data_IF_805260792942
#
_entry.id   IF_805260792942
#
_cell.length_a   1.000
_cell.length_b   1.000
_cell.length_c   1.000
_cell.angle_alpha   90.00
_cell.angle_beta   90.00
_cell.angle_gamma   90.00
#
_symmetry.space_group_name_H-M   'P 1'
#
loop_
_entity.id
_entity.type
_entity.pdbx_description
1 polymer ?
#
# COMPACT_ATOMS: atom_id res chain seq x y z
N UNK A 1 11.66 -33.42 -14.56
CA UNK A 1 10.91 -32.54 -13.49
C UNK A 1 9.66 -32.55 -13.87
N UNK A 2 8.64 -33.26 -12.91
CA UNK A 2 7.43 -33.55 -12.44
C UNK A 2 6.90 -32.00 -11.94
N UNK A 3 6.43 -31.24 -13.06
CA UNK A 3 5.65 -29.85 -12.84
C UNK A 3 4.14 -29.85 -12.72
N UNK A 4 3.28 -29.45 -12.27
CA UNK A 4 2.03 -29.46 -11.95
C UNK A 4 1.29 -28.14 -12.22
N UNK A 5 0.32 -27.87 -12.19
CA UNK A 5 -0.19 -26.40 -12.68
C UNK A 5 -1.18 -26.37 -11.83
N UNK A 6 -1.50 -25.31 -10.84
CA UNK A 6 -2.73 -24.62 -10.47
C UNK A 6 -3.39 -23.48 -11.32
N UNK A 7 -4.17 -23.68 -11.70
CA UNK A 7 -4.68 -22.38 -12.72
C UNK A 7 -5.90 -21.51 -11.90
N UNK A 8 -5.60 -20.22 -11.47
CA UNK A 8 -6.28 -19.42 -11.21
C UNK A 8 -6.97 -18.80 -11.99
N UNK A 9 -8.06 -17.87 -11.74
CA UNK A 9 -8.97 -17.23 -13.00
C UNK A 9 -7.79 -15.95 -13.92
N UNK A 10 -6.94 -15.47 -13.18
CA UNK A 10 -5.96 -14.60 -13.44
C UNK A 10 -4.58 -14.82 -13.04
N UNK A 11 -4.09 -15.71 -12.49
CA UNK A 11 -2.82 -16.39 -12.13
C UNK A 11 -2.65 -18.01 -12.52
N UNK A 12 -1.26 -18.55 -12.72
CA UNK A 12 -1.37 -19.50 -12.43
C UNK A 12 -0.27 -20.16 -11.77
N UNK A 13 -0.68 -21.49 -10.46
CA UNK A 13 0.41 -21.58 -9.77
C UNK A 13 1.24 -22.62 -10.20
N UNK A 14 2.70 -22.62 -10.61
CA UNK A 14 3.50 -23.81 -11.08
C UNK A 14 3.94 -24.52 -9.83
N UNK A 15 4.03 -25.82 -9.50
CA UNK A 15 4.89 -26.25 -8.56
C UNK A 15 5.44 -27.50 -8.76
N UNK A 16 6.79 -28.23 -8.21
CA UNK A 16 7.46 -28.80 -8.50
C UNK A 16 7.84 -29.23 -6.57
N UNK A 17 8.54 -30.54 -7.17
CA UNK A 17 9.25 -31.17 -5.81
C UNK A 17 10.61 -30.59 -6.04
N UNK A 18 11.52 -30.29 -7.13
CA UNK A 18 12.51 -30.09 -7.63
C UNK A 18 12.66 -27.94 -7.84
N UNK A 19 13.41 -27.49 -7.15
CA UNK A 19 13.58 -25.79 -7.91
C UNK A 19 13.47 -25.75 -9.27
N UNK A 20 12.95 -24.84 -9.67
CA UNK A 20 12.71 -24.42 -11.17
C UNK A 20 13.00 -22.88 -11.47
N UNK A 21 12.84 -22.80 -12.44
CA UNK A 21 12.87 -21.04 -12.78
C UNK A 21 11.95 -21.03 -13.97
N UNK A 22 11.32 -20.35 -13.98
CA UNK A 22 10.41 -19.30 -15.01
C UNK A 22 11.10 -18.56 -15.52
N UNK A 23 11.47 -18.40 -17.02
CA UNK A 23 12.23 -17.42 -17.88
C UNK A 23 11.19 -16.42 -18.71
N UNK A 24 9.79 -16.96 -18.67
CA UNK A 24 9.20 -16.39 -19.46
C UNK A 24 7.65 -16.44 -19.69
N UNK A 25 6.51 -15.58 -19.81
CA UNK A 25 4.98 -16.10 -19.91
C UNK A 25 5.00 -15.39 -21.10
N UNK A 26 3.99 -15.86 -22.28
CA UNK A 26 4.04 -14.73 -23.29
C UNK A 26 2.36 -15.56 -23.68
N UNK A 27 1.25 -14.77 -23.94
CA UNK A 27 -0.01 -14.88 -24.51
C UNK A 27 0.35 -16.06 -26.34
N UNK A 28 -0.67 -17.27 -26.13
CA UNK A 28 -0.06 -17.67 -27.24
C UNK A 28 -0.86 -17.77 -28.54
N UNK A 29 -2.18 -16.41 -28.25
CA UNK A 29 -2.53 -16.22 -28.72
C UNK A 29 -1.68 -14.57 -29.00
N UNK A 30 -1.81 -14.07 -30.64
CA UNK A 30 -1.09 -13.01 -30.78
C UNK A 30 -2.22 -11.26 -30.73
N UNK A 31 -3.53 -11.91 -30.15
CA UNK A 31 -4.41 -10.61 -30.18
C UNK A 31 -4.28 -10.10 -29.01
N UNK A 32 -3.91 -8.77 -28.93
CA UNK A 32 -4.62 -7.99 -27.88
C UNK A 32 -4.47 -7.87 -26.40
N UNK A 33 -3.24 -8.65 -25.94
CA UNK A 33 -3.53 -9.58 -24.48
C UNK A 33 -3.02 -8.00 -23.52
N UNK A 34 -3.51 -7.53 -22.29
CA UNK A 34 -2.65 -7.00 -21.10
C UNK A 34 -1.42 -7.81 -21.24
N UNK A 35 -0.35 -7.42 -21.42
CA UNK A 35 0.87 -8.05 -21.04
C UNK A 35 1.24 -7.57 -19.40
N UNK A 36 1.51 -8.41 -18.58
CA UNK A 36 1.95 -8.73 -17.25
C UNK A 36 3.42 -8.07 -17.03
N UNK A 37 3.23 -7.29 -16.03
CA UNK A 37 4.82 -6.64 -15.89
C UNK A 37 5.27 -7.41 -14.85
N UNK A 38 5.13 -8.79 -15.06
CA UNK A 38 5.71 -10.00 -13.90
C UNK A 38 7.11 -9.69 -14.79
N UNK A 39 8.53 -9.20 -13.80
CA UNK A 39 10.01 -9.48 -14.09
C UNK A 39 10.14 -11.02 -14.27
N UNK A 40 10.73 -11.50 -15.25
CA UNK A 40 11.71 -12.54 -15.03
C UNK A 40 13.43 -12.73 -15.21
N UNK A 41 13.87 -13.58 -14.87
CA UNK A 41 13.15 -14.79 -14.54
C UNK A 41 12.67 -14.86 -13.10
N UNK A 42 11.62 -15.85 -13.16
CA UNK A 42 10.81 -15.92 -11.76
C UNK A 42 11.64 -17.09 -11.10
N UNK A 43 12.37 -16.97 -9.68
CA UNK A 43 12.19 -18.58 -9.03
C UNK A 43 11.29 -19.23 -8.09
N UNK A 44 11.73 -20.31 -8.25
CA UNK A 44 10.25 -20.75 -7.56
C UNK A 44 10.47 -20.70 -5.80
N UNK A 45 9.98 -20.68 -4.96
CA UNK A 45 10.00 -20.67 -3.29
C UNK A 45 9.71 -21.55 -3.14
N UNK A 46 10.75 -22.18 -2.06
CA UNK A 46 10.11 -23.50 -1.23
C UNK A 46 8.71 -23.37 -0.20
N UNK A 47 8.09 -24.07 0.00
CA UNK A 47 6.46 -23.62 0.48
C UNK A 47 6.85 -24.30 2.08
N UNK A 48 6.79 -23.86 2.86
CA UNK A 48 7.18 -24.83 4.48
C UNK A 48 6.06 -25.76 4.60
N UNK A 49 4.72 -25.67 4.37
CA UNK A 49 3.48 -26.35 4.23
C UNK A 49 3.74 -27.83 3.89
N UNK A 50 3.79 -27.63 2.42
CA UNK A 50 4.24 -28.84 1.86
C UNK A 50 5.61 -29.37 1.43
N UNK A 51 6.93 -28.58 1.32
CA UNK A 51 8.16 -28.75 0.65
C UNK A 51 8.15 -28.72 -0.73
N UNK A 52 7.18 -28.09 -1.24
CA UNK A 52 7.10 -27.70 -3.07
C UNK A 52 7.36 -26.20 -3.30
N UNK A 53 8.30 -26.45 -4.26
CA UNK A 53 8.18 -25.42 -4.75
C UNK A 53 7.44 -24.35 -5.61
N UNK A 54 7.13 -23.57 -5.30
CA UNK A 54 6.23 -22.91 -6.25
C UNK A 54 6.82 -21.50 -6.41
N UNK A 55 6.44 -20.84 -7.80
CA UNK A 55 6.31 -19.65 -8.85
C UNK A 55 5.03 -19.56 -9.15
N UNK A 56 4.56 -18.32 -9.07
CA UNK A 56 3.15 -17.52 -9.20
C UNK A 56 3.34 -16.95 -10.28
N UNK A 57 2.43 -17.40 -11.50
CA UNK A 57 2.28 -16.19 -12.63
C UNK A 57 1.23 -14.90 -12.65
N UNK A 58 1.47 -13.74 -12.01
CA UNK A 58 -0.18 -12.69 -11.72
C UNK A 58 -0.29 -12.60 -12.92
N UNK A 59 -1.48 -11.40 -12.50
CA UNK A 59 -1.67 -10.48 -13.98
C UNK A 59 -2.07 -10.75 -15.09
N UNK A 60 -2.82 -12.16 -15.37
CA UNK A 60 -3.04 -12.57 -16.60
C UNK A 60 -4.38 -12.33 -16.93
N UNK A 61 -4.85 -12.72 -17.96
CA UNK A 61 -6.29 -12.42 -18.77
C UNK A 61 -7.02 -13.80 -18.10
N UNK A 62 -8.16 -14.20 -18.03
CA UNK A 62 -9.42 -15.14 -17.47
C UNK A 62 -9.20 -15.82 -18.81
N UNK A 63 -9.70 -17.50 -18.95
CA UNK A 63 -9.84 -18.04 -19.75
C UNK A 63 -8.80 -17.87 -21.24
N UNK A 64 -7.68 -17.81 -21.01
CA UNK A 64 -6.79 -17.27 -22.30
C UNK A 64 -5.46 -18.33 -21.48
N UNK A 65 -5.07 -18.71 -22.82
CA UNK A 65 -3.98 -19.92 -23.04
C UNK A 65 -2.49 -18.91 -22.86
N UNK A 66 -1.67 -19.56 -22.42
CA UNK A 66 -0.18 -19.08 -22.23
C UNK A 66 1.00 -20.12 -22.83
N UNK A 67 1.91 -19.46 -23.24
CA UNK A 67 3.19 -20.29 -23.81
C UNK A 67 4.29 -19.85 -22.12
N UNK A 68 4.48 -21.07 -21.37
CA UNK A 68 4.94 -20.60 -19.98
C UNK A 68 6.45 -21.62 -20.57
N UNK A 69 7.72 -20.82 -20.39
CA UNK A 69 9.03 -21.39 -20.50
C UNK A 69 10.14 -21.63 -18.99
N UNK A 70 9.97 -23.26 -18.77
CA UNK A 70 10.39 -23.40 -17.28
C UNK A 70 11.82 -24.26 -17.68
N UNK A 71 12.72 -23.24 -17.01
CA UNK A 71 13.72 -24.44 -16.70
C UNK A 71 14.31 -25.07 -15.18
N UNK A 72 15.19 -25.60 -15.19
CA UNK A 72 16.03 -25.98 -13.90
C UNK A 72 16.67 -24.98 -13.47
N UNK A 73 16.52 -24.77 -12.15
CA UNK A 73 16.94 -23.58 -11.31
C UNK A 73 18.54 -23.31 -11.17
N UNK A 74 19.21 -22.65 -11.64
CA UNK A 74 20.69 -22.49 -11.58
C UNK A 74 21.03 -21.74 -10.36
N UNK A 75 20.42 -21.09 -9.34
CA UNK A 75 20.88 -20.89 -7.64
C UNK A 75 21.26 -22.31 -7.23
N UNK A 76 22.49 -22.56 -7.22
CA UNK A 76 23.39 -23.76 -6.67
C UNK A 76 22.83 -22.99 -5.16
N UNK A 77 22.74 -24.18 -4.28
CA UNK A 77 21.99 -24.18 -3.08
C UNK A 77 22.95 -23.82 -1.72
N UNK A 78 23.40 -22.53 -2.18
CA UNK A 78 24.48 -21.84 -1.50
C UNK A 78 23.96 -20.77 -0.32
N UNK A 79 22.94 -21.00 0.36
CA UNK A 79 22.87 -20.36 1.62
C UNK A 79 22.52 -20.75 2.98
N UNK A 80 22.90 -22.32 2.90
CA UNK A 80 23.16 -23.16 4.18
C UNK A 80 24.25 -22.44 4.75
N UNK A 81 24.58 -21.92 5.46
CA UNK A 81 26.19 -21.32 6.37
C UNK A 81 26.45 -22.63 7.12
N UNK A 82 27.97 -22.87 5.86
CA UNK A 82 29.35 -23.76 6.72
C UNK A 82 30.33 -23.15 6.00
N UNK A 83 30.74 -22.48 6.88
CA UNK A 83 32.16 -22.40 6.90
C UNK A 83 32.83 -23.43 6.56
N UNK A 84 33.69 -24.09 5.13
CA UNK A 84 34.66 -24.96 5.64
C UNK A 84 35.28 -24.99 3.48
N UNK A 85 36.68 -23.98 3.77
CA UNK A 85 37.52 -24.18 3.01
C UNK A 85 37.96 -25.49 2.11
N UNK A 86 37.64 -25.24 0.97
CA UNK A 86 38.10 -25.89 -0.13
C UNK A 86 38.40 -25.52 -1.39
N UNK A 87 39.78 -24.64 -1.67
CA UNK A 87 40.01 -24.52 -2.96
C UNK A 87 40.32 -25.13 -3.38
N UNK A 88 39.46 -26.20 -4.50
CA UNK A 88 39.54 -26.74 -5.82
C UNK A 88 38.81 -26.88 -6.99
N UNK A 89 39.29 -25.82 -8.01
CA UNK A 89 38.77 -25.59 -9.03
C UNK A 89 38.54 -26.72 -9.81
N UNK A 90 37.51 -26.70 -10.36
CA UNK A 90 37.24 -27.51 -11.44
C UNK A 90 36.23 -27.08 -11.80
N UNK A 91 36.38 -26.26 -13.01
CA UNK A 91 35.09 -25.68 -14.05
C UNK A 91 34.13 -26.31 -14.53
N UNK A 92 32.67 -26.67 -14.03
CA UNK A 92 32.42 -27.49 -14.90
C UNK A 92 31.79 -26.75 -15.75
N UNK A 93 32.03 -26.64 -17.22
CA UNK A 93 31.29 -26.02 -18.13
C UNK A 93 29.84 -26.96 -17.93
N UNK A 94 28.42 -26.48 -16.80
CA UNK A 94 27.40 -26.65 -17.17
C UNK A 94 26.84 -26.42 -17.97
N UNK A 95 26.39 -27.37 -19.38
CA UNK A 95 25.78 -26.99 -20.34
C UNK A 95 24.10 -26.93 -19.29
N UNK A 96 23.63 -25.82 -19.62
CA UNK A 96 22.33 -25.14 -19.35
C UNK A 96 21.77 -25.85 -20.00
N UNK A 97 20.85 -26.67 -19.00
CA UNK A 97 19.92 -27.71 -19.38
C UNK A 97 18.69 -26.66 -20.25
N UNK A 98 18.35 -27.61 -20.76
CA UNK A 98 17.25 -26.40 -21.57
C UNK A 98 16.03 -26.09 -21.45
N UNK A 99 15.84 -24.96 -21.41
CA UNK A 99 14.13 -24.69 -20.96
C UNK A 99 13.06 -24.87 -22.33
N UNK A 100 12.30 -25.67 -21.40
CA UNK A 100 11.30 -26.06 -21.90
C UNK A 100 9.94 -25.69 -21.69
N UNK A 101 9.19 -25.38 -23.03
CA UNK A 101 7.99 -24.56 -22.96
C UNK A 101 6.44 -25.24 -22.76
N UNK A 102 5.57 -24.97 -21.80
CA UNK A 102 4.31 -25.51 -21.53
C UNK A 102 3.21 -24.62 -21.99
N UNK A 103 2.57 -25.23 -22.62
CA UNK A 103 1.05 -24.39 -22.80
C UNK A 103 0.17 -24.69 -21.79
N UNK A 104 -0.31 -23.71 -20.99
CA UNK A 104 -1.32 -23.25 -19.90
C UNK A 104 -2.44 -22.60 -20.41
N UNK A 105 -3.52 -23.17 -19.25
CA UNK A 105 -4.59 -22.33 -19.42
C UNK A 105 -5.44 -21.22 -18.05
N UNK A 106 -5.53 -20.75 -18.31
CA UNK A 106 -6.34 -20.14 -16.83
C UNK A 106 -7.82 -19.93 -16.92
N UNK A 107 -8.64 -20.33 -15.68
CA UNK A 107 -9.73 -20.27 -15.39
C UNK A 107 -10.41 -19.66 -16.20
N UNK A 108 -11.76 -19.37 -16.71
CA UNK A 108 -12.91 -18.38 -17.01
C UNK A 108 -13.68 -18.31 -16.29
N UNK A 109 -13.47 -16.72 -15.97
CA UNK A 109 -14.41 -15.99 -15.07
C UNK A 109 -15.34 -15.37 -16.17
N UNK A 110 -16.68 -15.69 -15.55
CA UNK A 110 -17.93 -15.10 -16.51
C UNK A 110 -18.53 -13.67 -15.86
N UNK A 111 -17.83 -12.88 -14.59
CA UNK A 111 -18.58 -11.77 -13.57
C UNK A 111 -18.18 -10.86 -14.50
N UNK A 112 -18.66 -9.49 -13.77
CA UNK A 112 -18.40 -8.33 -14.63
C UNK A 112 -17.40 -7.64 -14.67
N UNK A 113 -16.44 -8.27 -14.33
CA UNK A 113 -14.82 -7.72 -13.94
C UNK A 113 -14.27 -8.66 -15.24
N UNK A 114 -14.71 -9.53 -15.42
CA UNK A 114 -13.85 -10.34 -16.92
C UNK A 114 -12.63 -9.71 -17.50
N UNK A 115 -13.98 -8.72 -18.18
CA UNK A 115 -12.56 -8.11 -19.14
C UNK A 115 -11.38 -7.19 -18.89
N UNK A 116 -11.59 -6.82 -17.20
CA UNK A 116 -10.18 -6.08 -16.81
C UNK A 116 -9.26 -6.76 -15.97
N UNK A 117 -9.80 -8.06 -16.25
CA UNK A 117 -8.72 -9.27 -15.57
C UNK A 117 -7.33 -9.11 -14.86
N UNK A 118 -6.76 -8.32 -15.76
CA UNK A 118 -5.38 -8.03 -15.87
C UNK A 118 -5.03 -7.39 -14.63
N UNK A 119 -6.35 -6.74 -13.96
CA UNK A 119 -6.21 -5.42 -13.68
C UNK A 119 -6.71 -5.71 -12.32
N UNK A 120 -7.68 -6.83 -12.04
CA UNK A 120 -8.20 -7.16 -10.80
C UNK A 120 -8.34 -8.10 -9.70
N UNK A 121 -8.24 -7.89 -8.80
CA UNK A 121 -8.00 -9.36 -8.21
C UNK A 121 -9.56 -10.00 -7.89
N UNK A 122 -9.32 -10.73 -8.56
CA UNK A 122 -10.97 -11.73 -8.83
C UNK A 122 -10.64 -12.68 -7.67
N UNK A 123 -10.21 -13.04 -7.03
CA UNK A 123 -10.13 -14.06 -5.77
C UNK A 123 -9.46 -13.12 -4.60
N UNK A 124 -10.50 -13.05 -3.64
CA UNK A 124 -10.17 -12.40 -2.15
C UNK A 124 -9.36 -13.22 -1.87
N UNK A 125 -9.22 -14.93 -1.66
CA UNK A 125 -8.15 -15.28 -1.06
C UNK A 125 -7.07 -15.23 -1.10
N UNK A 126 -6.69 -14.67 -2.13
CA UNK A 126 -5.22 -14.17 -2.57
C UNK A 126 -4.23 -13.53 -1.75
N UNK A 127 -5.20 -12.46 -0.86
CA UNK A 127 -4.92 -11.57 0.01
C UNK A 127 -4.09 -11.96 1.24
N UNK A 128 -4.24 -13.03 1.25
CA UNK A 128 -3.75 -14.00 2.36
C UNK A 128 -2.60 -14.57 2.07
N UNK A 129 -2.07 -14.99 0.83
CA UNK A 129 -0.60 -15.39 0.49
C UNK A 129 0.45 -14.67 0.80
N UNK A 130 1.20 -15.41 0.77
CA UNK A 130 2.77 -14.54 1.75
C UNK A 130 3.32 -14.06 0.01
N UNK A 131 3.03 -14.45 -1.25
CA UNK A 131 3.45 -13.74 -2.81
C UNK A 131 2.09 -12.52 -3.01
N UNK A 132 1.29 -12.21 -2.10
CA UNK A 132 0.47 -11.26 -2.48
C UNK A 132 1.12 -9.86 -3.10
N UNK A 133 2.44 -9.72 -2.74
CA UNK A 133 2.82 -8.01 -2.94
C UNK A 133 3.15 -8.62 -4.42
N UNK A 134 3.85 -9.51 -5.25
CA UNK A 134 4.56 -10.06 -5.91
C UNK A 134 3.26 -10.04 -7.11
N UNK A 135 2.12 -10.25 -6.62
CA UNK A 135 0.75 -9.78 -7.54
C UNK A 135 0.57 -8.22 -7.68
N UNK A 136 0.71 -7.28 -6.64
CA UNK A 136 0.72 -6.17 -6.66
C UNK A 136 1.66 -5.57 -8.12
N UNK A 137 3.48 -6.00 -7.78
CA UNK A 137 4.05 -5.60 -8.78
C UNK A 137 4.01 -5.86 -9.86
N UNK A 138 3.83 -7.37 -10.31
CA UNK A 138 2.86 -7.27 -11.77
C UNK A 138 1.80 -7.11 -12.77
N UNK A 139 1.10 -5.96 -11.80
CA UNK A 139 0.40 -4.78 -12.20
C UNK A 139 0.55 -3.92 -12.82
N UNK A 140 0.17 -3.37 -14.47
CA UNK A 140 0.61 -2.56 -15.09
C UNK A 140 -0.09 -1.42 -14.99
N UNK A 141 -1.50 -1.53 -14.59
CA UNK A 141 -2.15 -0.16 -14.33
C UNK A 141 -1.90 0.60 -13.22
N UNK A 142 -2.06 1.78 -12.60
CA UNK A 142 -2.11 2.66 -11.82
C UNK A 142 -2.75 2.63 -10.87
N UNK A 143 -4.21 1.90 -11.68
CA UNK A 143 -5.45 1.53 -10.71
C UNK A 143 -5.60 -0.26 -10.75
N UNK A 144 -6.13 -0.37 -9.85
CA UNK A 144 -6.57 -2.05 -9.45
C UNK A 144 -8.20 -2.17 -9.29
N UNK A 145 -9.04 -3.31 -9.29
CA UNK A 145 -10.33 -3.13 -8.81
C UNK A 145 -10.19 -4.48 -8.23
N UNK A 146 -11.13 -4.63 -7.31
CA UNK A 146 -11.28 -5.56 -6.32
C UNK A 146 -13.08 -6.06 -6.41
N UNK A 147 -13.92 -6.96 -6.92
CA UNK A 147 -14.98 -7.50 -6.54
C UNK A 147 -15.08 -7.64 -5.08
N UNK A 148 -16.14 -6.98 -4.24
CA UNK A 148 -17.03 -7.96 -3.34
C UNK A 148 -17.42 -8.91 -3.19
N UNK A 149 -17.27 -10.24 -3.29
CA UNK A 149 -18.62 -11.30 -3.10
C UNK A 149 -18.19 -11.91 -1.83
N UNK A 150 -19.15 -12.17 -1.02
CA UNK A 150 -19.36 -12.68 0.03
C UNK A 150 -18.24 -12.59 1.39
N UNK A 151 -17.96 -11.49 0.92
CA UNK A 151 -16.68 -11.08 2.31
C UNK A 151 -17.56 -9.93 3.27
N UNK A 152 -17.23 -10.01 4.64
CA UNK A 152 -17.48 -8.76 5.52
C UNK A 152 -16.65 -7.48 4.80
N UNK A 153 -17.30 -6.49 5.10
CA UNK A 153 -16.37 -5.15 4.06
C UNK A 153 -15.32 -4.73 4.85
N UNK A 154 -15.63 -4.90 6.53
CA UNK A 154 -14.27 -4.17 7.30
C UNK A 154 -13.24 -5.36 7.29
N UNK A 155 -13.21 -6.45 7.48
CA UNK A 155 -12.17 -8.01 7.17
C UNK A 155 -11.14 -7.54 6.31
N UNK A 156 -12.36 -7.14 4.42
CA UNK A 156 -11.90 -6.82 3.40
C UNK A 156 -10.91 -5.61 3.13
N UNK A 157 -11.86 -4.86 4.25
CA UNK A 157 -10.68 -3.52 4.05
C UNK A 157 -9.73 -3.32 4.90
N UNK A 158 -9.56 -3.90 6.02
CA UNK A 158 -8.06 -4.08 7.13
C UNK A 158 -7.11 -4.76 6.32
N UNK A 159 -7.64 -5.79 5.06
CA UNK A 159 -6.58 -6.42 4.79
C UNK A 159 -6.03 -5.83 3.37
N UNK A 160 -6.70 -5.33 2.94
CA UNK A 160 -6.32 -4.01 1.95
C UNK A 160 -5.18 -3.01 2.17
N UNK A 161 -6.05 -2.78 3.22
CA UNK A 161 -5.09 -1.78 3.53
C UNK A 161 -3.81 -2.14 4.77
N UNK A 162 -3.49 -3.31 4.79
CA UNK A 162 -2.75 -4.13 5.52
C UNK A 162 -1.30 -4.83 4.24
N UNK A 163 -1.93 -4.46 2.94
CA UNK A 163 -1.11 -4.68 1.83
C UNK A 163 -0.83 -2.92 0.81
N UNK A 164 -1.36 -1.90 2.10
CA UNK A 164 -0.94 -0.60 1.46
C UNK A 164 -2.52 -0.10 -0.08
N UNK A 165 -2.91 -1.20 -0.04
CA UNK A 165 -4.38 -0.96 -0.95
C UNK A 165 -5.34 0.00 -0.28
N UNK A 166 -5.51 1.02 0.06
CA UNK A 166 -6.58 2.19 -0.05
C UNK A 166 -7.68 1.45 -1.44
N UNK A 167 -8.75 1.18 -0.37
CA UNK A 167 -9.53 1.24 -1.14
C UNK A 167 -10.58 2.17 -1.65
N UNK A 168 -11.44 2.76 -2.89
CA UNK A 168 -12.25 3.75 -3.10
C UNK A 168 -13.32 3.24 -3.94
N UNK A 169 -14.44 3.10 -2.61
CA UNK A 169 -16.23 2.68 -3.51
C UNK A 169 -16.13 3.10 -4.58
N UNK A 170 -16.81 2.02 -5.61
CA UNK A 170 -17.05 2.15 -7.06
C UNK A 170 -17.71 1.64 -7.62
N UNK A 171 -18.42 1.62 -8.78
CA UNK A 171 -19.38 0.64 -9.09
C UNK A 171 -19.24 0.59 -10.77
N UNK A 172 -19.29 -0.96 -11.09
CA UNK A 172 -19.28 -0.82 -12.90
C UNK A 172 -20.03 -1.69 -13.13
N UNK A 173 -21.20 -1.20 -14.36
CA UNK A 173 -22.18 -1.98 -14.50
C UNK A 173 -23.04 -2.44 -12.98
N UNK A 174 -23.14 -1.71 -12.38
CA UNK A 174 -24.01 -1.55 -10.96
C UNK A 174 -23.29 -2.85 -10.36
N UNK A 175 -22.46 -3.31 -10.58
CA UNK A 175 -21.43 -4.03 -9.36
C UNK A 175 -20.98 -3.43 -8.48
N UNK A 176 -20.89 -3.19 -7.41
CA UNK A 176 -20.27 -2.54 -6.17
C UNK A 176 -18.46 -2.99 -6.55
N UNK A 177 -17.65 -2.41 -6.64
CA UNK A 177 -16.09 -3.08 -6.46
C UNK A 177 -15.59 -1.47 -5.74
N UNK A 178 -14.17 -1.66 -5.22
CA UNK A 178 -13.49 -1.23 -4.81
C UNK A 178 -11.95 -0.52 -5.99
N UNK A 179 -12.26 0.40 -6.34
CA UNK A 179 -10.94 0.96 -6.78
C UNK A 179 -9.90 1.17 -5.99
N UNK A 180 -8.43 0.25 -6.70
CA UNK A 180 -7.03 0.68 -5.63
C UNK A 180 -6.51 1.35 -6.56
N UNK A 181 -5.83 2.50 -6.07
CA UNK A 181 -4.39 3.30 -6.37
C UNK A 181 -3.21 2.33 -6.42
N UNK A 182 -2.85 1.63 -7.40
CA UNK A 182 -1.44 0.90 -7.66
C UNK A 182 -0.18 1.50 -7.96
N UNK A 183 -0.52 2.92 -8.64
CA UNK A 183 0.72 3.74 -9.20
C UNK A 183 1.79 2.72 -10.09
N UNK A 184 1.49 2.93 -11.26
CA UNK A 184 2.21 2.18 -11.83
C UNK A 184 3.94 2.59 -12.41
N UNK A 185 4.27 4.07 -12.26
CA UNK A 185 5.70 4.57 -11.70
C UNK A 185 5.88 4.84 -10.71
N UNK A 186 4.86 4.34 -9.26
CA UNK A 186 5.18 4.37 -8.39
C UNK A 186 4.48 5.50 -7.29
N UNK A 187 4.80 5.97 -6.09
CA UNK A 187 3.83 6.11 -4.90
C UNK A 187 4.58 7.46 -4.96
N UNK A 188 3.75 8.48 -4.52
CA UNK A 188 4.32 9.65 -3.46
C UNK A 188 4.14 9.92 -2.41
N UNK A 189 5.92 9.97 -1.60
CA UNK A 189 5.49 9.69 -0.36
C UNK A 189 6.65 10.87 0.44
N UNK A 190 6.75 11.04 1.58
CA UNK A 190 7.88 11.65 2.54
C UNK A 190 8.61 10.39 2.91
N UNK A 191 9.84 10.92 2.62
CA UNK A 191 10.41 9.82 3.61
C UNK A 191 11.03 9.94 4.79
N UNK A 192 10.58 9.79 5.87
CA UNK A 192 11.02 9.77 7.03
C UNK A 192 12.09 9.64 8.01
N UNK A 193 13.03 8.74 7.69
CA UNK A 193 13.74 8.19 7.49
C UNK A 193 15.59 9.04 7.47
N UNK A 194 15.10 10.25 6.47
CA UNK A 194 15.92 11.64 6.56
C UNK A 194 15.67 12.28 7.36
N UNK A 195 17.16 12.32 7.88
CA UNK A 195 17.40 12.84 9.69
C UNK A 195 17.13 14.53 9.21
N UNK A 196 17.05 15.28 10.68
CA UNK A 196 17.44 16.73 9.98
C UNK A 196 16.06 17.62 9.66
N UNK A 197 15.12 16.78 8.88
CA UNK A 197 13.81 17.92 8.56
C UNK A 197 13.73 18.99 9.11
N UNK A 198 13.27 19.97 9.13
CA UNK A 198 13.42 21.64 9.61
C UNK A 198 11.93 22.09 9.84
N UNK A 199 11.16 20.88 10.38
CA UNK A 199 9.69 21.01 10.41
C UNK A 199 8.78 22.59 10.85
N UNK A 200 10.06 23.18 11.99
CA UNK A 200 9.80 24.34 12.43
C UNK A 200 10.26 25.29 11.98
N UNK A 201 10.80 25.61 11.07
CA UNK A 201 11.99 26.56 10.12
C UNK A 201 11.05 27.62 9.77
N UNK A 202 9.81 27.12 9.03
CA UNK A 202 8.77 28.62 8.22
C UNK A 202 8.55 29.40 9.24
N UNK A 203 8.50 30.81 9.17
CA UNK A 203 7.89 32.41 10.13
C UNK A 203 6.49 31.74 10.10
N UNK A 204 5.58 31.08 9.76
CA UNK A 204 4.35 30.94 9.57
C UNK A 204 3.96 29.70 10.47
N UNK A 205 4.80 28.81 10.43
CA UNK A 205 4.94 27.58 12.00
C UNK A 205 4.98 27.93 12.98
N UNK A 206 6.13 28.85 13.34
CA UNK A 206 6.31 29.20 14.70
C UNK A 206 5.24 30.11 15.16
N UNK A 207 4.99 31.51 13.63
CA UNK A 207 3.45 31.93 14.49
C UNK A 207 2.70 31.12 14.94
N UNK A 208 2.20 30.32 14.62
CA UNK A 208 1.05 28.87 15.06
C UNK A 208 1.76 28.86 16.31
N UNK A 209 2.44 28.38 16.57
CA UNK A 209 3.25 27.97 17.88
C UNK A 209 3.00 28.58 18.75
N UNK A 210 3.63 30.21 19.03
CA UNK A 210 4.15 31.09 19.71
C UNK A 210 2.73 31.65 20.34
N UNK A 211 1.54 31.87 19.13
CA UNK A 211 0.18 32.60 19.67
C UNK A 211 -0.34 31.86 20.64
N UNK A 212 -0.50 30.68 20.82
CA UNK A 212 -0.75 29.91 21.95
C UNK A 212 -2.31 29.98 22.33
N UNK A 213 -2.92 30.33 20.77
CA UNK A 213 -4.26 30.20 20.72
C UNK A 213 -4.88 28.66 20.31
N UNK A 214 -4.10 27.35 19.35
CA UNK A 214 -4.12 26.29 18.79
C UNK A 214 -3.77 24.99 19.78
N UNK A 215 -4.40 23.71 19.51
CA UNK A 215 -4.01 22.51 20.37
C UNK A 215 -3.89 21.88 18.90
N UNK A 216 -3.77 20.48 19.15
CA UNK A 216 -3.76 19.69 18.66
C UNK A 216 -4.66 18.39 19.14
N UNK A 217 -5.20 17.57 18.60
CA UNK A 217 -6.20 16.25 18.88
C UNK A 217 -5.85 14.97 17.80
N UNK A 218 -5.74 14.08 18.52
CA UNK A 218 -5.66 12.74 18.06
C UNK A 218 -6.50 11.86 18.33
N UNK A 219 -6.82 11.36 17.21
CA UNK A 219 -9.04 10.64 17.00
C UNK A 219 -9.69 11.15 18.16
N UNK A 220 -10.53 12.77 17.94
CA UNK A 220 -11.14 13.47 18.53
C UNK A 220 -12.56 12.39 18.77
N UNK A 221 -12.78 12.40 17.65
CA UNK A 221 -14.09 11.39 16.73
C UNK A 221 -14.00 11.43 15.38
N UNK A 222 -13.60 10.17 15.19
CA UNK A 222 -13.26 9.76 13.52
C UNK A 222 -14.05 9.99 13.02
N UNK A 223 -15.33 9.60 13.65
CA UNK A 223 -17.23 10.45 12.63
C UNK A 223 -16.81 11.55 11.84
N UNK A 224 -16.90 12.16 13.03
CA UNK A 224 -17.03 13.77 12.97
C UNK A 224 -15.92 13.86 11.81
N UNK A 225 -14.61 13.76 12.13
CA UNK A 225 -13.42 14.14 11.42
C UNK A 225 -13.81 13.73 9.59
N UNK A 226 -14.30 12.51 9.44
CA UNK A 226 -14.54 12.04 8.17
C UNK A 226 -15.84 12.79 7.84
N UNK A 227 -16.88 13.32 8.84
CA UNK A 227 -17.52 14.43 7.78
C UNK A 227 -17.42 15.97 7.51
N UNK A 228 -16.22 16.23 8.75
CA UNK A 228 -15.69 17.14 8.12
C UNK A 228 -14.98 17.58 6.90
N UNK A 229 -14.33 16.50 6.74
CA UNK A 229 -13.67 16.03 5.15
C UNK A 229 -14.34 15.93 4.06
N UNK A 230 -15.90 15.35 4.72
CA UNK A 230 -16.57 15.28 3.32
C UNK A 230 -17.32 16.40 3.10
N UNK A 231 -17.24 17.18 3.95
CA UNK A 231 -18.16 18.36 3.52
C UNK A 231 -16.82 20.00 2.86
N UNK A 232 -15.61 19.61 2.98
CA UNK A 232 -14.57 20.17 2.60
C UNK A 232 -14.59 19.82 1.13
N UNK A 233 -14.59 18.84 1.11
CA UNK A 233 -14.36 18.07 -0.36
C UNK A 233 -15.81 18.45 -1.46
N UNK A 234 -17.21 18.53 -0.47
CA UNK A 234 -18.23 18.67 -1.50
C UNK A 234 -17.97 20.30 -2.11
N UNK A 235 -17.60 21.09 -1.04
CA UNK A 235 -17.60 22.68 -0.99
C UNK A 235 -16.44 22.31 -2.40
N UNK A 236 -15.30 22.17 -2.14
CA UNK A 236 -14.04 22.65 -2.99
C UNK A 236 -14.41 21.88 -4.31
N UNK A 237 -15.04 20.50 -4.49
CA UNK A 237 -14.80 19.93 -5.82
C UNK A 237 -16.39 19.49 -6.27
N UNK A 238 -17.56 19.76 -5.36
CA UNK A 238 -18.58 19.30 -5.60
C UNK A 238 -19.01 18.03 -5.41
N UNK A 239 -18.28 16.81 -5.44
CA UNK A 239 -17.97 15.96 -5.28
C UNK A 239 -16.80 15.27 -4.33
N UNK A 240 -17.39 13.86 -3.96
CA UNK A 240 -16.09 13.02 -2.80
C UNK A 240 -16.83 11.92 -2.76
N UNK A 241 -15.78 10.42 -2.64
CA UNK A 241 -15.73 9.38 -2.57
C UNK A 241 -16.58 8.96 -0.92
N UNK A 242 -15.98 9.71 0.34
CA UNK A 242 -16.43 9.63 1.21
C UNK A 242 -18.23 10.14 1.59
N UNK A 243 -18.76 9.14 0.93
CA UNK A 243 -20.24 8.88 0.92
C UNK A 243 -20.28 8.20 2.35
N UNK A 244 -21.97 8.71 2.84
CA UNK A 244 -22.26 7.98 4.58
C UNK A 244 -21.87 6.74 4.40
N UNK A 245 -22.01 6.07 3.90
CA UNK A 245 -22.07 4.50 3.71
C UNK A 245 -20.13 3.87 4.21
N UNK A 246 -19.75 4.72 3.44
CA UNK A 246 -18.68 4.29 3.49
C UNK A 246 -17.59 4.73 4.91
N UNK A 247 -17.87 6.46 5.04
CA UNK A 247 -18.01 6.84 6.80
C UNK A 247 -18.20 6.00 7.85
N UNK A 248 -19.56 5.44 7.86
CA UNK A 248 -19.56 4.60 8.43
C UNK A 248 -18.98 3.33 8.86
N UNK A 249 -18.07 2.37 7.27
CA UNK A 249 -17.09 1.68 7.66
C UNK A 249 -15.86 1.69 8.18
N UNK A 250 -16.12 3.42 7.73
CA UNK A 250 -14.18 3.49 8.17
C UNK A 250 -14.36 4.04 9.93
N UNK A 251 -15.12 4.44 10.23
CA UNK A 251 -15.57 3.96 11.77
C UNK A 251 -15.86 3.05 12.81
N UNK A 252 -16.55 1.94 12.01
CA UNK A 252 -16.43 0.83 12.33
C UNK A 252 -14.96 0.25 12.32
N UNK A 253 -14.15 0.24 11.06
CA UNK A 253 -12.73 -0.10 11.00
C UNK A 253 -11.34 0.56 12.34
N UNK A 254 -11.93 1.89 12.73
CA UNK A 254 -11.39 2.15 13.56
C UNK A 254 -11.56 1.67 15.13
N UNK A 255 -12.65 1.47 15.60
CA UNK A 255 -13.10 1.05 16.61
C UNK A 255 -12.56 -0.44 16.59
N UNK A 256 -12.56 -1.11 15.68
CA UNK A 256 -12.22 -2.30 15.68
C UNK A 256 -10.93 -2.81 14.85
N UNK A 257 -10.26 -2.55 15.19
CA UNK A 257 -8.19 -2.26 14.28
C UNK A 257 -7.94 -3.93 14.34
N UNK A 258 -8.08 -4.74 12.93
CA UNK A 258 -7.22 -5.95 13.04
C UNK A 258 -6.08 -5.67 11.90
N UNK A 259 -5.35 -6.48 12.08
CA UNK A 259 -3.98 -6.92 11.35
C UNK A 259 -2.97 -5.47 11.78
N UNK A 260 -3.31 -4.72 12.68
CA UNK A 260 -2.39 -3.81 13.17
C UNK A 260 -2.92 -2.54 12.26
N UNK A 261 -4.20 -2.36 11.75
CA UNK A 261 -4.14 -1.18 10.92
C UNK A 261 -4.98 -0.46 11.79
N UNK A 262 -4.66 0.73 12.08
CA UNK A 262 -5.56 1.66 12.57
C UNK A 262 -5.75 2.50 11.95
N UNK A 263 -6.83 3.27 12.06
CA UNK A 263 -7.39 4.80 11.74
C UNK A 263 -7.14 5.94 12.07
N UNK A 264 -6.57 6.90 11.83
CA UNK A 264 -6.47 8.00 12.30
C UNK A 264 -6.77 9.09 12.11
N UNK A 265 -6.92 10.51 12.64
CA UNK A 265 -7.50 11.72 12.49
C UNK A 265 -6.30 12.53 13.34
N UNK A 266 -5.69 13.09 12.98
CA UNK A 266 -5.09 14.60 13.69
C UNK A 266 -5.27 16.00 13.07
N UNK A 267 -5.99 16.31 13.98
CA UNK A 267 -6.37 17.86 14.34
C UNK A 267 -5.77 18.86 14.41
N UNK A 268 -6.06 19.86 13.59
CA UNK A 268 -5.38 21.15 14.25
C UNK A 268 -6.83 21.78 14.88
N UNK A 269 -6.60 22.27 16.15
CA UNK A 269 -7.85 23.34 16.76
C UNK A 269 -7.63 24.57 17.67
N UNK A 270 -8.49 25.60 17.34
CA UNK A 270 -8.69 26.59 18.15
C UNK A 270 -9.07 26.34 19.47
N UNK A 271 -8.92 26.71 20.66
CA UNK A 271 -8.31 26.27 21.87
C UNK A 271 -9.80 26.69 22.84
N UNK A 272 -9.91 28.01 22.15
CA UNK A 272 -11.18 29.00 22.85
C UNK A 272 -12.82 28.30 22.38
N UNK A 273 -12.76 27.34 21.20
CA UNK A 273 -14.11 26.89 20.11
C UNK A 273 -14.16 25.18 20.56
N UNK A 274 -12.61 25.29 20.19
CA UNK A 274 -12.62 23.73 20.06
C UNK A 274 -12.80 23.25 18.77
N UNK A 275 -13.14 24.63 17.67
CA UNK A 275 -13.37 24.21 15.83
C UNK A 275 -12.05 23.90 15.90
N UNK A 276 -12.48 22.43 14.79
CA UNK A 276 -11.52 21.91 13.59
C UNK A 276 -10.86 22.59 12.61
N UNK A 277 -9.29 23.31 12.57
CA UNK A 277 -9.45 24.61 11.59
C UNK A 277 -8.85 23.49 10.15
N UNK A 278 -8.24 22.47 10.47
CA UNK A 278 -7.75 21.59 9.27
C UNK A 278 -7.43 19.99 9.74
N UNK A 279 -7.17 18.99 9.38
CA UNK A 279 -7.20 17.72 9.69
C UNK A 279 -6.32 16.88 8.54
N UNK A 280 -5.88 15.84 8.87
CA UNK A 280 -5.15 14.70 8.23
C UNK A 280 -5.69 13.11 8.84
N UNK A 281 -5.84 12.80 7.27
CA UNK A 281 -6.70 11.55 8.03
C UNK A 281 -5.82 10.59 6.90
N UNK A 282 -6.10 9.16 7.67
CA UNK A 282 -4.89 8.24 7.93
C UNK A 282 -4.88 7.01 7.81
N UNK A 283 -4.68 6.32 7.79
CA UNK A 283 -4.04 4.61 8.48
C UNK A 283 -2.82 4.60 9.10
N UNK A 284 -2.31 4.18 10.25
CA UNK A 284 -1.27 3.76 10.61
C UNK A 284 -1.11 2.08 10.35
N UNK A 285 0.23 1.58 9.71
CA UNK A 285 0.27 -0.02 10.51
C UNK A 285 2.13 -0.26 10.85
N UNK A 286 2.35 -0.62 12.20
CA UNK A 286 3.28 -0.18 12.22
C UNK A 286 4.30 1.40 12.16
N UNK A 287 5.18 1.07 11.33
CA UNK A 287 5.98 2.89 11.25
C UNK A 287 6.17 3.26 9.91
N UNK A 288 5.03 2.76 8.98
CA UNK A 288 4.24 3.35 8.09
C UNK A 288 2.95 3.92 8.40
N UNK A 289 3.01 4.74 7.35
CA UNK A 289 1.73 5.73 7.67
C UNK A 289 1.33 5.99 6.32
N UNK A 290 -0.42 6.34 6.16
CA UNK A 290 -0.95 5.97 4.91
C UNK A 290 -2.06 7.34 5.24
N UNK A 291 -1.79 8.37 4.18
CA UNK A 291 -2.58 9.63 4.53
C UNK A 291 -4.04 9.09 2.91
N UNK A 292 -4.95 8.98 3.34
CA UNK A 292 -6.09 9.44 2.01
C UNK A 292 -7.01 10.43 2.03
N UNK A 293 -7.07 11.67 2.95
CA UNK A 293 -7.49 12.63 2.83
C UNK A 293 -6.67 13.96 3.89
N UNK A 294 -7.30 14.73 3.48
CA UNK A 294 -6.73 15.95 4.46
C UNK A 294 -7.35 17.44 4.03
N UNK A 295 -8.45 17.97 5.16
CA UNK A 295 -8.95 19.23 5.24
C UNK A 295 -8.71 20.43 5.32
N UNK A 296 -9.32 21.38 4.76
CA UNK A 296 -9.01 22.71 6.04
C UNK A 296 -10.15 23.41 5.78
N UNK A 297 -11.09 23.34 7.12
CA UNK A 297 -12.25 24.48 7.20
C UNK A 297 -12.21 25.86 6.84
N UNK A 298 -11.06 26.18 7.63
CA UNK A 298 -10.82 27.59 7.48
C UNK A 298 -9.70 27.99 7.04
N UNK A 299 -9.54 28.54 5.95
CA UNK A 299 -8.35 29.59 5.08
C UNK A 299 -8.13 30.48 5.92
N UNK A 300 -6.81 30.57 6.70
CA UNK A 300 -5.84 31.74 6.62
C UNK A 300 -4.73 31.84 6.17
N UNK A 301 -3.87 32.82 6.26
CA UNK A 301 -2.92 33.36 5.70
C UNK A 301 -1.76 32.76 6.43
N UNK A 302 -2.15 32.27 7.87
CA UNK A 302 -1.02 30.97 8.47
C UNK A 302 -1.03 29.95 7.63
N UNK A 303 -1.66 29.50 6.42
CA UNK A 303 -1.54 27.87 6.10
C UNK A 303 -2.36 26.85 6.75
N UNK A 304 -3.30 26.73 7.49
CA UNK A 304 -3.43 25.57 8.78
C UNK A 304 -3.35 23.98 8.13
N UNK A 305 -3.85 24.16 6.72
CA UNK A 305 -3.74 22.77 5.92
C UNK A 305 -2.18 22.86 6.35
N UNK A 306 -1.04 23.56 5.66
CA UNK A 306 0.17 23.23 5.67
C UNK A 306 0.72 22.83 6.83
N UNK A 307 0.34 23.57 8.01
CA UNK A 307 0.80 23.41 9.53
C UNK A 307 0.21 22.34 9.84
N UNK A 308 -0.97 21.70 9.60
CA UNK A 308 -1.48 20.88 10.13
C UNK A 308 -0.18 19.31 9.21
N UNK A 309 0.02 19.19 8.45
CA UNK A 309 0.75 18.56 7.59
C UNK A 309 2.25 18.56 8.11
N UNK A 310 2.73 19.50 8.43
CA UNK A 310 4.13 19.70 8.84
C UNK A 310 4.20 19.64 10.54
N UNK A 311 2.82 19.51 11.31
CA UNK A 311 2.90 18.91 12.59
C UNK A 311 3.06 17.56 12.85
N UNK A 312 1.95 16.94 11.80
CA UNK A 312 2.05 15.57 11.70
C UNK A 312 3.34 14.56 11.06
N UNK A 313 4.07 15.63 9.84
CA UNK A 313 4.87 15.12 9.50
C UNK A 313 6.34 14.67 10.73
N UNK A 314 6.31 16.10 11.37
CA UNK A 314 6.96 16.38 12.06
C UNK A 314 6.93 15.17 13.61
N UNK A 315 5.71 14.91 13.82
CA UNK A 315 5.50 13.52 14.89
C UNK A 315 5.79 12.05 14.53
N UNK A 316 5.04 11.84 13.26
CA UNK A 316 5.67 10.38 12.64
C UNK A 316 6.69 10.44 12.77
N UNK A 317 7.80 11.62 12.42
CA UNK A 317 9.24 10.90 12.53
C UNK A 317 9.79 10.84 14.15
N UNK A 318 9.29 11.47 14.95
CA UNK A 318 9.48 11.55 16.10
C UNK A 318 9.13 10.49 17.12
N UNK A 319 8.35 9.44 16.44
CA UNK A 319 7.53 8.98 17.01
C UNK A 319 8.14 7.14 16.26
N UNK A 320 8.82 7.25 14.99
CA UNK A 320 10.18 6.42 14.33
C UNK A 320 9.43 6.07 12.85
N UNK A 321 8.01 6.63 12.81
CA UNK A 321 7.58 6.44 11.43
C UNK A 321 8.67 6.27 10.27
N UNK A 322 9.18 5.62 9.02
CA UNK A 322 9.74 5.20 8.11
C UNK A 322 9.25 5.94 6.82
N UNK A 323 8.10 5.67 6.71
CA UNK A 323 7.18 6.12 5.40
C UNK A 323 5.96 6.70 5.41
N UNK A 324 5.46 7.70 5.06
CA UNK A 324 4.58 8.34 4.76
C UNK A 324 3.97 8.34 3.30
N UNK A 325 2.92 7.42 3.00
CA UNK A 325 2.50 7.89 1.89
C UNK A 325 1.46 9.01 1.72
N UNK A 326 1.50 9.29 0.65
CA UNK A 326 0.43 10.57 0.23
C UNK A 326 -0.53 10.05 -0.99
N UNK A 327 -0.64 8.93 -1.51
CA UNK A 327 -1.00 8.67 -2.67
C UNK A 327 -0.14 9.28 -4.45
N UNK A 328 -0.92 9.71 -5.30
CA UNK A 328 -0.54 10.23 -6.56
C UNK A 328 0.00 11.62 -6.39
N UNK A 329 1.43 12.29 -6.83
CA UNK A 329 1.82 13.39 -6.93
C UNK A 329 1.03 14.74 -7.55
N UNK A 330 0.20 15.10 -6.54
CA UNK A 330 -0.53 16.19 -7.51
C UNK A 330 0.34 17.84 -7.09
N UNK A 331 0.32 18.47 -8.39
CA UNK A 331 0.90 19.98 -8.42
C UNK A 331 1.20 20.50 -6.74
N UNK A 332 0.33 20.66 -5.96
CA UNK A 332 0.34 21.95 -5.12
C UNK A 332 1.71 21.05 -3.96
N UNK A 333 1.96 19.33 -4.31
CA UNK A 333 2.77 18.89 -3.17
C UNK A 333 4.21 19.30 -3.80
N UNK A 334 4.05 19.62 -4.76
CA UNK A 334 5.48 19.92 -5.22
C UNK A 334 6.45 20.53 -4.04
N UNK A 335 5.63 21.57 -3.08
CA UNK A 335 6.60 22.36 -1.65
C UNK A 335 7.15 21.33 -0.81
N UNK A 336 7.07 20.34 -0.91
CA UNK A 336 6.90 19.28 0.00
C UNK A 336 7.99 18.50 -0.52
N UNK A 337 8.68 18.56 -1.69
CA UNK A 337 9.79 17.89 -2.36
C UNK A 337 10.87 18.77 -1.32
N UNK A 338 11.85 18.09 -1.85
CA UNK A 338 13.08 18.21 -1.35
C UNK A 338 13.60 18.48 0.27
N UNK A 339 13.11 19.58 0.22
CA UNK A 339 13.46 20.43 2.00
C UNK A 339 12.89 19.13 2.87
N UNK A 340 11.54 18.42 2.60
CA UNK A 340 11.09 17.70 3.52
C UNK A 340 11.05 16.15 3.19
N UNK A 341 11.75 16.11 2.26
CA UNK A 341 11.68 14.52 1.62
C UNK A 341 10.72 14.09 0.41
N UNK A 342 9.58 14.71 0.24
CA UNK A 342 8.91 14.25 -0.59
C UNK A 342 9.39 13.58 -1.85
N UNK A 343 9.10 12.66 -2.37
CA UNK A 343 9.99 12.20 -3.84
C UNK A 343 8.67 11.23 -4.03
N UNK A 344 8.41 10.62 -5.38
CA UNK A 344 8.22 9.49 -6.14
C UNK A 344 8.95 8.60 -5.70
N UNK A 345 8.61 7.29 -4.86
CA UNK A 345 9.10 5.81 -4.86
C UNK A 345 8.85 5.03 -5.75
N UNK A 346 9.41 4.51 -6.63
CA UNK A 346 9.27 3.64 -7.57
C UNK A 346 8.68 2.45 -6.58
N UNK A 347 7.77 1.95 -7.36
CA UNK A 347 6.78 0.89 -7.22
C UNK A 347 7.10 -0.40 -6.69
N UNK A 348 8.14 -1.08 -7.04
CA UNK A 348 9.34 -2.04 -6.45
C UNK A 348 9.46 -1.81 -4.62
N UNK A 349 10.52 -0.66 -5.24
CA UNK A 349 11.25 -0.05 -3.55
C UNK A 349 10.01 0.54 -2.78
N UNK A 350 8.82 1.13 -3.00
CA UNK A 350 7.59 1.28 -2.19
C UNK A 350 6.87 -0.25 -1.46
N UNK A 351 6.82 -1.07 -2.22
CA UNK A 351 6.41 -2.28 -1.28
C UNK A 351 7.16 -3.12 -1.07
N UNK A 352 8.56 -3.24 -1.36
CA UNK A 352 9.74 -3.65 -0.39
C UNK A 352 9.58 -2.78 1.22
N UNK A 353 9.64 -1.74 0.96
CA UNK A 353 9.59 -1.19 1.86
C UNK A 353 8.79 -1.20 2.76
N UNK A 354 7.90 -1.09 2.45
CA UNK A 354 6.02 -1.33 2.82
C UNK A 354 5.87 -2.93 4.01
N UNK A 355 6.63 -3.85 2.95
CA UNK A 355 6.68 -4.94 3.79
C UNK A 355 7.42 -5.24 4.97
N UNK A 356 9.06 -4.59 4.55
CA UNK A 356 9.32 -4.15 5.78
C UNK A 356 9.61 -3.83 7.25
N UNK A 357 8.73 -2.48 6.99
CA UNK A 357 7.61 -1.96 8.02
C UNK A 357 6.66 -1.79 8.55
N UNK A 358 5.53 -2.57 8.00
CA UNK A 358 4.41 -2.84 8.28
C UNK A 358 4.00 -3.37 9.40
N UNK A 359 4.91 -4.51 9.97
CA UNK A 359 4.88 -5.21 11.00
C UNK A 359 5.80 -4.49 12.32
N UNK A 360 6.58 -3.49 12.14
CA UNK A 360 7.80 -3.40 12.91
C UNK A 360 7.10 -1.97 13.67
N UNK A 361 6.69 -1.74 15.39
CA UNK A 361 6.12 -0.80 16.25
C UNK A 361 6.60 0.74 15.48
N UNK A 362 6.49 1.58 15.86
CA UNK A 362 6.67 2.67 16.02
C UNK A 362 7.39 3.13 17.52
N UNK A 363 8.00 3.73 18.12
CA UNK A 363 8.90 3.72 19.46
C UNK A 363 7.49 4.73 20.28
N UNK A 364 6.36 5.13 19.88
CA UNK A 364 5.77 5.80 20.92
C UNK A 364 4.54 6.05 19.26
N UNK A 365 3.07 5.88 20.57
CA UNK A 365 2.14 6.35 19.14
C UNK A 365 1.70 8.02 19.27
N UNK A 366 1.47 8.49 17.93
CA UNK A 366 0.89 10.19 17.87
C UNK A 366 0.33 10.50 18.79
N UNK A 367 -0.46 9.72 19.74
CA UNK A 367 -1.16 10.57 21.07
C UNK A 367 -0.37 10.16 22.08
N UNK A 368 0.28 9.56 22.50
CA UNK A 368 1.15 9.85 23.23
C UNK A 368 2.79 11.04 23.39
N UNK A 369 2.65 10.71 21.77
CA UNK A 369 4.13 11.22 21.66
C UNK A 369 2.81 12.79 21.89
N UNK A 370 1.91 13.57 21.50
CA UNK A 370 1.06 14.75 21.51
C UNK A 370 1.09 14.93 23.00
N UNK A 371 0.40 14.01 23.60
CA UNK A 371 0.22 14.08 25.16
C UNK A 371 1.56 14.30 26.48
N UNK A 372 2.70 13.90 25.87
CA UNK A 372 4.28 14.63 26.46
C UNK A 372 3.99 15.59 26.06
N UNK A 373 3.72 16.46 25.36
CA UNK A 373 4.52 18.08 25.51
C UNK A 373 5.02 18.25 24.29
N UNK A 374 5.63 16.85 23.51
CA UNK A 374 7.17 17.11 22.56
C UNK A 374 6.60 17.60 21.13
N UNK A 375 5.27 17.77 20.97
CA UNK A 375 4.92 18.36 20.04
C UNK A 375 5.20 19.50 19.61
N UNK A 376 4.53 19.98 18.25
CA UNK A 376 4.55 22.03 17.72
C UNK A 376 3.51 22.61 18.61
N UNK A 377 2.65 21.70 19.17
CA UNK A 377 1.37 22.08 19.66
C UNK A 377 0.85 21.27 20.89
N UNK A 378 0.25 22.18 22.45
CA UNK A 378 -0.44 21.32 23.38
C UNK A 378 -1.75 20.63 22.79
N UNK A 379 -1.60 19.02 23.33
CA UNK A 379 -2.85 18.14 23.55
C UNK A 379 -3.80 18.72 23.51
N UNK A 380 -4.99 18.41 22.98
CA UNK A 380 -6.52 19.31 23.26
C UNK A 380 -6.97 18.44 23.90
N UNK A 381 -7.31 18.62 25.36
CA UNK A 381 -8.33 17.78 25.95
C UNK A 381 -9.27 18.32 26.06
N UNK A 382 -10.53 17.77 25.62
CA UNK A 382 -11.96 18.21 25.87
C UNK A 382 -12.10 18.41 27.61
N UNK A 383 -12.88 20.30 27.65
CA UNK A 383 -13.33 20.15 28.83
C UNK A 383 -14.61 19.45 29.04
N UNK A 384 -14.31 18.62 30.53
CA UNK A 384 -15.78 17.46 30.72
C UNK A 384 -16.22 17.86 30.83
#
# INVERSE_FOLDING_TARGET
MGLHWRAGENYLDVLSLSPFTIHGCQPADAEGSFLSEQKFPLHARCQESSGEYMATLWALDTGRAYLVGVGPSTEDSSTRDTDLESCLGVGRNGVDAPVKFFFVKTCINRGPLAFLAAHTILDVGLLYRDDFLDCLLSQRSSWMLIEHFGWENTTLLQRLFYHSLFAIPDAIREAPVYTLPNGSKGRFCLDLKQENIAWRKSKKVRRIMVCGLFAVAVNRDIRDSLCLAREYHLEKKGNTWLKESYIDLLVDLAACPEYGVKIMSVELLEKSSGNVLAGCLGFSLGCVHHDFTMFTMQRSPEGFGTFATKLLGEALQQCGYNLWYWGFRLKYMEQFEGKYGGKIICKADFFARWAQNRDVQPNCTLEEFFRSGRGMLPYFVSAE
#
